data_IF_833892693200
#
_entry.id   IF_833892693200
#
_cell.length_a   1.000
_cell.length_b   1.000
_cell.length_c   1.000
_cell.angle_alpha   90.00
_cell.angle_beta   90.00
_cell.angle_gamma   90.00
#
_symmetry.space_group_name_H-M   'P 1'
#
loop_
_entity.id
_entity.type
_entity.pdbx_description
1 polymer ?
#
# COMPACT_ATOMS: atom_id res chain seq x y z
N UNK A 1 38.80 19.25 -11.29
CA UNK A 1 37.87 19.68 -11.43
C UNK A 1 36.45 18.77 -11.51
N UNK A 2 35.36 19.13 -10.95
CA UNK A 2 34.47 18.05 -10.68
C UNK A 2 33.07 19.01 -11.13
N UNK A 3 32.95 19.61 -12.15
CA UNK A 3 31.96 20.58 -12.58
C UNK A 3 30.95 20.41 -13.27
N UNK A 4 31.51 18.70 -14.02
CA UNK A 4 30.03 18.60 -15.21
C UNK A 4 28.95 16.79 -14.39
N UNK A 5 29.26 17.09 -13.44
CA UNK A 5 28.76 15.63 -13.10
C UNK A 5 27.82 15.71 -11.66
N UNK A 6 27.50 16.99 -10.97
CA UNK A 6 27.04 17.29 -9.76
C UNK A 6 25.05 17.33 -10.43
N UNK A 7 25.02 18.07 -11.78
CA UNK A 7 23.61 17.86 -11.78
C UNK A 7 23.00 16.66 -12.29
N UNK A 8 23.63 15.56 -12.92
CA UNK A 8 23.16 14.32 -13.89
C UNK A 8 23.26 13.52 -12.19
N UNK A 9 24.43 13.58 -11.33
CA UNK A 9 24.20 13.16 -9.88
C UNK A 9 23.15 13.69 -8.99
N UNK A 10 22.63 14.63 -9.34
CA UNK A 10 20.85 15.21 -8.64
C UNK A 10 19.80 14.68 -9.57
N UNK A 11 19.97 14.81 -10.68
CA UNK A 11 19.09 14.16 -11.89
C UNK A 11 18.56 12.90 -11.33
N UNK A 12 19.85 11.86 -11.29
CA UNK A 12 19.68 10.58 -11.00
C UNK A 12 19.03 9.78 -9.77
N UNK A 13 19.34 10.58 -8.81
CA UNK A 13 19.73 10.73 -7.50
C UNK A 13 17.34 11.01 -6.96
N UNK A 14 17.15 12.11 -7.68
CA UNK A 14 15.84 12.51 -7.83
C UNK A 14 15.42 11.94 -8.12
N UNK A 15 15.33 11.35 -9.76
CA UNK A 15 14.21 10.69 -10.72
C UNK A 15 14.42 8.95 -10.11
N UNK A 16 15.15 8.61 -9.26
CA UNK A 16 14.86 7.28 -8.66
C UNK A 16 13.72 7.58 -7.45
N UNK A 17 14.17 8.89 -6.15
CA UNK A 17 13.25 9.28 -5.59
C UNK A 17 11.55 9.24 -6.14
N UNK A 18 11.50 10.10 -6.95
CA UNK A 18 10.42 10.36 -7.70
C UNK A 18 9.76 9.02 -8.51
N UNK A 19 10.19 8.05 -8.90
CA UNK A 19 9.84 6.98 -8.85
C UNK A 19 9.11 5.85 -8.15
N UNK A 20 9.69 5.92 -7.15
CA UNK A 20 9.62 5.62 -5.56
C UNK A 20 8.15 6.21 -5.19
N UNK A 21 8.20 7.37 -5.44
CA UNK A 21 7.36 8.13 -4.73
C UNK A 21 5.75 8.21 -5.71
N UNK A 22 6.01 8.21 -6.84
CA UNK A 22 5.06 7.87 -7.54
C UNK A 22 4.15 6.02 -7.49
N UNK A 23 5.23 5.07 -7.57
CA UNK A 23 4.68 3.71 -6.88
C UNK A 23 3.91 4.34 -5.52
N UNK A 24 4.79 5.05 -4.61
CA UNK A 24 3.83 4.70 -3.25
C UNK A 24 2.13 5.48 -3.51
N UNK A 25 2.39 6.83 -4.47
CA UNK A 25 1.02 7.24 -4.80
C UNK A 25 -0.22 6.78 -5.33
N UNK A 26 0.38 5.75 -6.79
CA UNK A 26 -0.52 4.82 -6.70
C UNK A 26 -0.80 4.07 -6.05
N UNK A 27 -0.55 3.18 -5.15
CA UNK A 27 -1.31 2.41 -3.63
C UNK A 27 -2.00 2.98 -3.20
N UNK A 28 -1.62 3.89 -2.55
CA UNK A 28 -2.05 4.89 -1.79
C UNK A 28 -3.70 5.22 -2.60
N UNK A 29 -3.91 6.13 -3.80
CA UNK A 29 -5.03 5.92 -4.61
C UNK A 29 -5.94 4.93 -4.49
N UNK A 30 -5.32 3.79 -5.18
CA UNK A 30 -5.77 2.61 -4.94
C UNK A 30 -6.90 2.37 -3.67
N UNK A 31 -6.12 2.72 -2.55
CA UNK A 31 -6.66 2.31 -1.07
C UNK A 31 -7.99 3.78 -0.92
N UNK A 32 -7.40 4.77 -1.28
CA UNK A 32 -8.88 5.62 -1.33
C UNK A 32 -9.79 4.95 -1.93
N UNK A 33 -9.67 4.73 -3.15
CA UNK A 33 -10.52 4.69 -3.99
C UNK A 33 -11.53 3.72 -3.99
N UNK A 34 -10.83 2.39 -3.27
CA UNK A 34 -11.57 1.03 -2.63
C UNK A 34 -12.24 0.90 -1.48
N UNK A 35 -11.64 2.20 -0.48
CA UNK A 35 -12.34 2.55 0.94
C UNK A 35 -13.49 3.21 0.73
N UNK A 36 -14.08 4.17 -0.44
CA UNK A 36 -14.65 5.25 -1.14
C UNK A 36 -15.78 4.28 -1.28
N UNK A 37 -15.53 3.24 -2.29
CA UNK A 37 -16.01 2.16 -2.87
C UNK A 37 -17.19 1.72 -1.94
N UNK A 38 -16.62 0.76 -0.94
CA UNK A 38 -17.02 -0.03 0.22
C UNK A 38 -17.89 0.49 1.16
N UNK A 39 -17.24 1.99 1.95
CA UNK A 39 -17.87 2.02 2.80
C UNK A 39 -18.51 4.13 2.48
N UNK A 40 -18.43 4.29 0.94
CA UNK A 40 -19.19 5.51 0.68
C UNK A 40 -17.91 6.71 0.85
N UNK A 41 -18.53 7.89 -0.18
CA UNK A 41 -17.30 8.83 -0.30
C UNK A 41 -16.99 9.42 1.04
N UNK A 42 -17.85 9.82 2.09
CA UNK A 42 -17.99 10.49 3.17
C UNK A 42 -16.97 9.88 3.98
N UNK A 43 -16.21 10.37 4.29
CA UNK A 43 -14.82 10.43 5.18
C UNK A 43 -15.02 10.62 6.60
N UNK A 44 -16.04 10.99 7.12
CA UNK A 44 -16.44 11.31 8.38
C UNK A 44 -17.27 9.74 9.03
N UNK A 45 -18.40 9.60 7.57
CA UNK A 45 -18.89 8.08 8.37
C UNK A 45 -17.90 6.61 8.19
N UNK A 46 -16.62 7.00 7.19
CA UNK A 46 -15.96 5.87 6.74
C UNK A 46 -14.86 5.73 7.71
N UNK A 47 -14.33 4.49 8.66
CA UNK A 47 -13.16 4.49 9.70
C UNK A 47 -11.70 4.18 8.49
N UNK A 48 -12.34 3.26 7.38
CA UNK A 48 -11.46 2.78 6.40
C UNK A 48 -10.98 4.43 5.61
N UNK A 49 -12.06 4.62 4.74
CA UNK A 49 -11.57 5.48 4.10
C UNK A 49 -10.50 7.23 4.75
N UNK A 50 -11.04 7.15 6.09
CA UNK A 50 -10.28 8.40 7.32
C UNK A 50 -8.32 7.52 7.22
N UNK A 51 -8.43 6.44 7.63
CA UNK A 51 -7.24 6.39 7.70
C UNK A 51 -6.49 6.46 6.41
N UNK A 52 -7.16 5.31 5.34
CA UNK A 52 -6.29 5.92 3.87
C UNK A 52 -6.07 7.39 3.73
N UNK A 53 -7.16 8.22 3.77
CA UNK A 53 -6.43 9.88 3.86
C UNK A 53 -5.61 10.29 4.46
N UNK A 54 -5.87 10.01 5.96
CA UNK A 54 -4.55 9.94 6.83
C UNK A 54 -3.12 9.49 6.36
N UNK A 55 -3.08 8.45 5.74
CA UNK A 55 -1.63 7.96 5.40
C UNK A 55 -1.29 8.71 3.91
N UNK A 56 -2.40 9.03 3.25
CA UNK A 56 -1.89 9.79 2.25
C UNK A 56 -1.82 11.17 2.10
N UNK A 57 -2.08 11.82 3.07
CA UNK A 57 -1.29 13.41 3.61
C UNK A 57 -0.30 13.50 4.45
N UNK A 58 0.11 12.18 5.25
CA UNK A 58 1.47 11.94 5.79
C UNK A 58 2.82 11.96 4.87
N UNK A 59 2.67 11.15 4.03
CA UNK A 59 3.20 11.08 2.81
C UNK A 59 3.39 12.30 1.48
N UNK A 60 2.27 13.58 1.85
CA UNK A 60 2.59 14.49 1.52
C UNK A 60 1.59 14.58 -0.34
N UNK A 61 0.69 13.80 -0.08
CA UNK A 61 -0.28 13.60 -1.11
C UNK A 61 -1.04 14.77 -1.42
N UNK A 62 -1.06 16.01 -2.76
CA UNK A 62 -1.84 16.65 -2.63
C UNK A 62 -3.49 16.37 -3.01
N UNK A 63 -4.09 17.56 -2.00
CA UNK A 63 -5.95 17.16 -1.75
C UNK A 63 -6.32 17.04 -3.32
N UNK A 64 -5.90 17.49 -4.35
CA UNK A 64 -6.59 17.13 -5.37
C UNK A 64 -6.41 15.71 -6.09
N UNK A 65 -5.61 15.20 -5.73
CA UNK A 65 -5.29 13.59 -5.69
C UNK A 65 -6.43 12.87 -4.85
N UNK A 66 -6.47 12.86 -3.65
CA UNK A 66 -7.37 12.67 -2.71
C UNK A 66 -8.91 12.57 -2.94
N UNK A 67 -9.57 14.24 -3.57
CA UNK A 67 -10.27 14.32 -3.59
C UNK A 67 -10.79 13.05 -5.29
N UNK A 68 -10.01 13.46 -5.79
CA UNK A 68 -9.94 12.66 -6.87
C UNK A 68 -10.19 11.35 -6.74
N UNK A 69 -9.53 10.67 -5.95
CA UNK A 69 -9.68 8.96 -5.75
C UNK A 69 -10.91 9.10 -4.97
N UNK A 70 -11.27 9.53 -4.37
CA UNK A 70 -12.49 9.37 -3.66
C UNK A 70 -13.38 9.28 -4.33
N UNK A 71 -13.98 11.06 -5.31
CA UNK A 71 -14.81 10.67 -6.53
C UNK A 71 -14.85 9.81 -7.40
N UNK A 72 -13.88 9.07 -7.79
CA UNK A 72 -13.68 7.53 -8.39
C UNK A 72 -14.07 6.76 -8.17
N UNK A 73 -14.07 6.36 -6.01
CA UNK A 73 -14.52 5.36 -5.99
C UNK A 73 -15.81 5.54 -5.45
N UNK A 74 -16.61 6.94 -5.30
CA UNK A 74 -17.79 7.08 -4.92
C UNK A 74 -18.62 7.05 -6.45
N UNK A 75 -18.15 6.54 -7.59
CA UNK A 75 -18.77 5.95 -8.79
C UNK A 75 -19.15 7.19 -9.63
N UNK A 76 -17.53 7.82 -9.73
CA UNK A 76 -17.17 8.75 -10.63
C UNK A 76 -16.83 8.30 -12.13
N UNK A 77 -16.21 7.13 -12.62
CA UNK A 77 -16.09 6.30 -13.39
C UNK A 77 -15.92 5.06 -12.86
N UNK A 78 -16.84 4.19 -14.32
CA UNK A 78 -16.78 3.17 -14.97
C UNK A 78 -15.33 2.09 -14.83
N UNK A 79 -14.41 2.37 -14.27
CA UNK A 79 -13.26 1.47 -13.91
C UNK A 79 -13.58 0.45 -13.37
N UNK A 80 -12.70 -0.80 -14.28
CA UNK A 80 -13.00 -2.07 -13.69
C UNK A 80 -12.97 -2.18 -12.30
N UNK A 81 -13.93 -2.94 -11.76
CA UNK A 81 -13.34 -3.26 -10.45
C UNK A 81 -12.21 -3.58 -9.93
N UNK A 82 -11.87 -2.51 -8.99
CA UNK A 82 -10.76 -3.15 -8.04
C UNK A 82 -11.06 -4.34 -6.53
N UNK A 83 -10.47 -5.08 -6.61
CA UNK A 83 -11.26 -6.02 -5.80
C UNK A 83 -9.11 -6.33 -4.46
N UNK A 84 -9.68 -6.32 -3.57
CA UNK A 84 -8.71 -7.15 -2.67
C UNK A 84 -8.10 -8.56 -2.61
N UNK A 85 -7.42 -9.32 -3.21
CA UNK A 85 -7.03 -10.35 -3.31
C UNK A 85 -5.62 -10.68 -2.23
N UNK A 86 -6.01 -11.67 -1.29
CA UNK A 86 -4.63 -12.32 -0.51
C UNK A 86 -3.67 -13.25 -1.56
N UNK A 87 -2.49 -13.37 -1.61
CA UNK A 87 -1.88 -14.53 -2.36
C UNK A 87 -0.98 -15.04 -1.36
N UNK A 88 -0.60 -16.17 -1.05
CA UNK A 88 -0.04 -16.71 0.26
C UNK A 88 1.13 -17.05 -0.70
N UNK A 89 2.52 -17.68 -0.10
CA UNK A 89 3.72 -18.40 -1.02
C UNK A 89 4.46 -18.55 0.16
N UNK A 90 5.83 -19.37 -0.23
CA UNK A 90 7.36 -19.40 0.42
C UNK A 90 8.08 -18.64 -0.68
N UNK A 91 9.39 -18.43 -0.29
CA UNK A 91 10.08 -17.50 -0.53
C UNK A 91 11.26 -18.47 -0.04
N UNK A 92 12.84 -18.25 -0.53
CA UNK A 92 13.83 -18.83 -0.08
C UNK A 92 14.16 -19.42 1.06
N UNK A 93 14.29 -20.68 1.33
CA UNK A 93 14.34 -20.96 2.67
C UNK A 93 13.12 -21.28 3.98
N UNK A 94 12.25 -21.14 2.93
CA UNK A 94 10.69 -21.65 3.09
C UNK A 94 10.03 -20.84 4.15
N UNK A 95 10.47 -19.61 3.95
CA UNK A 95 10.18 -18.16 4.81
C UNK A 95 8.36 -18.29 4.02
N UNK A 96 7.35 -18.29 4.88
CA UNK A 96 5.98 -17.76 4.71
C UNK A 96 5.72 -16.21 4.28
N UNK A 97 4.97 -16.18 3.27
CA UNK A 97 4.52 -14.63 2.83
C UNK A 97 3.38 -14.62 2.32
N UNK A 98 2.66 -13.72 2.83
CA UNK A 98 1.51 -13.16 2.91
C UNK A 98 1.79 -12.07 1.35
N UNK A 99 0.52 -11.98 0.52
CA UNK A 99 0.88 -10.84 -0.18
C UNK A 99 -0.73 -10.59 -0.78
N UNK A 100 -0.56 -9.10 0.00
CA UNK A 100 -1.99 -8.42 0.14
C UNK A 100 -2.01 -7.75 -1.73
N UNK A 101 -2.90 -8.02 -2.50
CA UNK A 101 -3.33 -7.31 -3.45
C UNK A 101 -4.37 -6.77 -3.57
N UNK A 102 -4.10 -5.27 -4.24
CA UNK A 102 -5.09 -4.88 -5.00
C UNK A 102 -5.48 -4.56 -6.39
N UNK A 103 -6.19 -5.16 -6.75
CA UNK A 103 -6.07 -5.22 -8.86
C UNK A 103 -7.55 -5.20 -9.38
N UNK A 104 -7.39 -5.07 -10.47
CA UNK A 104 -8.86 -4.82 -11.15
C UNK A 104 -8.50 -5.98 -12.40
N UNK A 105 -7.84 -7.24 -12.77
CA UNK A 105 -7.45 -8.11 -12.95
C UNK A 105 -6.32 -9.25 -12.15
N UNK A 106 -6.93 -10.64 -12.11
CA UNK A 106 -6.58 -11.43 -11.07
C UNK A 106 -5.81 -12.01 -11.67
N UNK A 107 -5.98 -12.44 -13.12
CA UNK A 107 -5.63 -13.41 -13.87
C UNK A 107 -3.61 -12.45 -14.41
N UNK A 108 -3.79 -11.66 -14.46
CA UNK A 108 -2.63 -10.94 -14.29
C UNK A 108 -1.63 -10.64 -13.04
N UNK A 109 -2.57 -10.45 -11.96
CA UNK A 109 -1.77 -10.35 -11.01
C UNK A 109 -1.54 -11.58 -10.02
N UNK A 110 -1.99 -12.63 -10.44
CA UNK A 110 -1.61 -14.03 -10.00
C UNK A 110 0.06 -14.82 -10.91
N UNK A 111 -0.08 -13.97 -12.30
CA UNK A 111 0.96 -14.13 -12.86
C UNK A 111 2.08 -13.56 -12.58
N UNK A 112 2.15 -12.33 -12.15
CA UNK A 112 3.22 -11.35 -11.59
C UNK A 112 3.49 -11.91 -10.17
N UNK A 113 2.69 -12.21 -9.96
CA UNK A 113 3.16 -12.47 -8.15
C UNK A 113 4.02 -14.00 -8.37
N UNK A 114 3.27 -14.84 -8.86
CA UNK A 114 3.96 -16.02 -9.53
C UNK A 114 5.13 -15.78 -10.04
N UNK A 115 5.41 -15.43 -10.89
CA UNK A 115 6.58 -14.65 -11.88
C UNK A 115 7.70 -13.78 -10.92
N UNK A 116 7.22 -13.16 -10.40
CA UNK A 116 8.04 -12.46 -8.91
C UNK A 116 8.84 -13.60 -7.87
N UNK A 117 7.48 -14.68 -7.32
CA UNK A 117 8.45 -15.61 -6.14
C UNK A 117 9.02 -16.59 -6.99
N UNK A 118 8.52 -16.76 -8.22
CA UNK A 118 9.55 -18.25 -9.32
C UNK A 118 10.98 -17.45 -9.14
N UNK A 119 11.04 -16.37 -9.45
CA UNK A 119 12.37 -15.57 -9.76
C UNK A 119 13.52 -15.26 -8.79
N UNK A 120 12.63 -15.62 -7.56
CA UNK A 120 13.63 -15.22 -6.64
C UNK A 120 13.35 -16.73 -5.93
N UNK A 121 13.60 -17.67 -6.11
CA UNK A 121 13.82 -19.33 -5.37
C UNK A 121 12.29 -19.14 -4.41
N UNK A 122 11.68 -18.72 -4.68
CA UNK A 122 9.94 -19.07 -4.00
C UNK A 122 9.12 -19.37 -4.91
N UNK A 123 7.90 -19.94 -4.55
CA UNK A 123 6.79 -20.15 -5.25
C UNK A 123 5.25 -20.21 -4.28
N UNK A 124 4.13 -19.35 -5.17
CA UNK A 124 2.69 -19.12 -5.23
C UNK A 124 2.19 -20.44 -4.14
N UNK A 125 1.88 -20.71 -3.36
CA UNK A 125 0.97 -21.33 -2.30
C UNK A 125 -0.63 -21.29 -2.96
N UNK A 126 -1.58 -22.16 -2.03
CA UNK A 126 -2.95 -22.60 -2.36
C UNK A 126 -3.34 -21.49 -0.91
N UNK A 127 -3.95 -21.47 -1.20
CA UNK A 127 -5.09 -20.38 -0.19
C UNK A 127 -5.09 -21.17 0.93
N UNK A 128 -4.54 -20.64 2.58
CA UNK A 128 -4.61 -21.57 3.54
C UNK A 128 -3.13 -21.82 3.91
N UNK A 129 -2.13 -21.83 3.08
CA UNK A 129 -1.21 -22.45 3.22
C UNK A 129 0.06 -22.16 3.99
N UNK A 130 -0.52 -20.76 4.49
CA UNK A 130 0.73 -19.37 5.27
C UNK A 130 -0.44 -18.87 6.33
N UNK A 131 -1.54 -18.21 5.76
CA UNK A 131 -2.62 -17.73 6.77
C UNK A 131 -2.25 -18.06 8.08
N UNK A 132 -2.56 -19.01 8.31
CA UNK A 132 -3.03 -18.98 10.16
C UNK A 132 -1.35 -19.28 10.67
N UNK A 133 -0.21 -18.73 9.88
CA UNK A 133 0.93 -18.25 10.85
C UNK A 133 1.07 -17.17 10.60
N UNK A 134 -0.20 -16.20 10.95
CA UNK A 134 -0.19 -14.61 10.26
C UNK A 134 -1.67 -14.23 11.33
N UNK A 135 -1.38 -13.53 12.40
CA UNK A 135 -2.72 -12.66 12.92
C UNK A 135 -2.56 -11.89 12.36
N UNK A 136 -3.97 -10.96 12.25
CA UNK A 136 -4.28 -9.72 12.21
C UNK A 136 -4.67 -8.80 13.08
N UNK A 137 -3.34 -7.86 13.27
CA UNK A 137 -3.40 -6.80 14.72
C UNK A 137 -3.32 -5.80 14.15
N UNK A 138 -3.87 -4.23 14.88
CA UNK A 138 -3.39 -3.42 14.61
C UNK A 138 -2.32 -2.96 14.70
N UNK A 139 -1.73 -1.99 14.13
CA UNK A 139 -0.31 -1.64 14.41
C UNK A 139 -0.29 -0.26 14.09
N UNK A 140 0.10 0.87 15.59
CA UNK A 140 0.31 2.09 15.46
C UNK A 140 1.76 2.28 16.20
N UNK A 141 2.46 3.42 15.08
CA UNK A 141 3.41 3.60 15.54
C UNK A 141 3.84 4.91 15.87
N UNK A 142 4.36 5.41 17.56
CA UNK A 142 4.67 6.85 17.43
C UNK A 142 5.93 6.86 18.12
N UNK A 143 6.39 7.98 17.12
CA UNK A 143 7.83 8.24 16.75
C UNK A 143 8.06 9.12 18.10
N UNK A 144 7.26 9.63 19.02
CA UNK A 144 7.82 10.82 20.43
C UNK A 144 8.05 10.29 21.30
N UNK A 145 9.48 10.29 21.73
CA UNK A 145 10.44 9.95 22.60
C UNK A 145 9.77 10.26 24.39
N UNK A 146 8.46 10.10 24.27
CA UNK A 146 7.23 9.85 25.40
C UNK A 146 8.28 8.81 26.28
N UNK A 147 7.92 8.90 27.67
CA UNK A 147 8.12 7.82 28.63
C UNK A 147 7.38 6.42 28.16
N UNK A 148 7.57 5.75 28.14
CA UNK A 148 6.80 4.35 28.21
C UNK A 148 5.91 3.99 28.64
N UNK A 149 5.75 4.55 30.62
CA UNK A 149 4.62 4.53 31.16
C UNK A 149 3.33 5.77 30.77
N UNK A 150 3.70 6.64 30.06
CA UNK A 150 2.34 7.23 29.33
C UNK A 150 2.25 6.68 28.19
N UNK A 151 2.87 6.33 27.03
CA UNK A 151 1.97 5.45 26.50
C UNK A 151 1.64 4.15 26.71
N UNK A 152 1.65 3.49 27.79
CA UNK A 152 0.94 2.98 28.32
C UNK A 152 -0.68 3.18 29.21
N UNK A 153 -0.71 4.02 29.72
CA UNK A 153 -1.59 4.86 30.13
C UNK A 153 -3.42 5.56 28.89
N UNK A 154 -2.21 5.64 27.82
CA UNK A 154 -3.36 5.86 26.69
C UNK A 154 -4.01 4.61 26.30
N UNK A 155 -3.83 3.58 26.43
CA UNK A 155 -4.28 2.40 25.84
C UNK A 155 -5.66 1.56 26.90
N UNK A 156 -5.92 2.45 27.99
CA UNK A 156 -6.89 1.93 28.97
C UNK A 156 -7.98 2.67 29.18
#
# INVERSE_FOLDING_TARGET
MAGHSKWANIQHRKGRQDKKRGKLFTKLIREITVAARIGGADVASNPRLRAAVDNAKSQSMPKDNIERAIAKGAGGEEGNALEEILYEGYGPGGVAILIECMTDNKNRTVAEVRHALTKHGGNLGTEGSVAYLFEQIGYISINDSKDPDDLMELGH
#
